data_IF_711718959723
#
_entry.id   IF_711718959723
#
_cell.length_a   1.000
_cell.length_b   1.000
_cell.length_c   1.000
_cell.angle_alpha   90.00
_cell.angle_beta   90.00
_cell.angle_gamma   90.00
#
_symmetry.space_group_name_H-M   'P 1'
#
loop_
_entity.id
_entity.type
_entity.pdbx_description
1 polymer ?
#
# COMPACT_ATOMS: atom_id res chain seq x y z
N UNK A 1 12.83 -1.19 -10.34
CA UNK A 1 12.17 -1.68 -10.05
C UNK A 1 10.49 -1.15 -9.83
N UNK A 2 10.21 -1.57 -10.13
CA UNK A 2 8.41 -1.28 -10.65
C UNK A 2 7.41 -1.38 -9.74
N UNK A 3 7.09 -0.69 -9.39
CA UNK A 3 5.51 -1.07 -8.35
C UNK A 3 4.10 -0.46 -8.97
N UNK A 4 3.12 -1.30 -8.92
CA UNK A 4 1.55 -0.73 -9.29
C UNK A 4 1.05 -0.55 -8.02
N UNK A 5 0.84 0.85 -8.37
CA UNK A 5 0.02 1.89 -6.94
C UNK A 5 -1.36 1.00 -6.54
N UNK A 6 -1.64 0.50 -7.76
CA UNK A 6 -3.50 -0.74 -7.83
C UNK A 6 -3.53 -1.70 -7.07
N UNK A 7 -2.70 -2.69 -7.22
CA UNK A 7 -2.00 -4.07 -6.53
C UNK A 7 -0.98 -4.26 -5.90
N UNK A 8 -0.33 -5.34 -5.11
CA UNK A 8 0.67 -6.04 -4.38
C UNK A 8 1.72 -6.24 -5.82
N UNK A 9 1.42 -5.86 -7.20
CA UNK A 9 2.14 -6.35 -7.94
C UNK A 9 3.64 -5.69 -7.78
N UNK A 10 4.97 -6.49 -8.08
CA UNK A 10 5.97 -5.69 -8.08
C UNK A 10 7.36 -6.42 -9.37
N UNK A 11 8.06 -6.03 -9.90
CA UNK A 11 8.38 -6.54 -11.12
C UNK A 11 9.91 -5.24 -10.98
N UNK A 12 10.61 -6.36 -11.85
CA UNK A 12 12.13 -5.51 -12.11
C UNK A 12 12.14 -5.12 -13.38
N UNK A 13 11.18 -5.81 -14.01
CA UNK A 13 11.03 -5.56 -15.99
C UNK A 13 10.38 -4.62 -15.99
N UNK A 14 10.54 -3.60 -16.98
CA UNK A 14 9.80 -2.69 -17.56
C UNK A 14 8.45 -3.05 -18.31
N UNK A 15 8.55 -4.37 -19.40
CA UNK A 15 8.15 -4.67 -20.06
C UNK A 15 7.20 -5.37 -19.56
N UNK A 16 7.08 -6.47 -18.15
CA UNK A 16 6.46 -7.05 -17.70
C UNK A 16 5.12 -5.86 -16.65
N UNK A 17 5.91 -5.06 -15.91
CA UNK A 17 5.05 -3.74 -15.87
C UNK A 17 4.20 -3.17 -16.20
N UNK A 18 4.11 -2.90 -18.02
CA UNK A 18 3.87 -2.22 -19.08
C UNK A 18 2.31 -3.14 -18.71
N UNK A 19 3.03 -4.50 -19.90
CA UNK A 19 1.76 -5.92 -19.88
C UNK A 19 0.98 -5.75 -18.61
N UNK A 20 1.23 -5.89 -17.26
CA UNK A 20 0.84 -5.52 -16.14
C UNK A 20 -0.69 -4.21 -16.19
N UNK A 21 -0.40 -3.42 -16.44
CA UNK A 21 -0.86 -2.12 -17.00
C UNK A 21 -2.12 -2.01 -17.84
N UNK A 22 -1.81 -3.20 -18.70
CA UNK A 22 -2.49 -3.32 -19.78
C UNK A 22 -4.54 -3.57 -19.36
N UNK A 23 -4.24 -4.54 -17.81
CA UNK A 23 -5.06 -5.41 -17.55
C UNK A 23 -5.96 -4.85 -16.39
N UNK A 24 -6.49 -4.77 -15.85
CA UNK A 24 -7.02 -4.51 -14.69
C UNK A 24 -6.59 -5.01 -13.67
N UNK A 25 -6.08 -4.21 -12.70
CA UNK A 25 -5.71 -4.84 -11.55
C UNK A 25 -6.68 -6.12 -11.03
N UNK A 26 -6.07 -7.53 -11.22
CA UNK A 26 -7.31 -8.78 -10.94
C UNK A 26 -7.28 -8.60 -9.13
N UNK A 27 -6.12 -8.40 -8.76
CA UNK A 27 -5.33 -8.53 -7.30
C UNK A 27 -6.05 -7.01 -6.84
N UNK A 28 -7.73 -6.43 -7.01
CA UNK A 28 -7.33 -6.21 -5.50
C UNK A 28 -7.24 -6.33 -4.41
N UNK A 29 -6.51 -5.30 -3.89
CA UNK A 29 -6.21 -5.72 -2.15
C UNK A 29 -7.00 -6.81 -1.33
N UNK A 30 -6.78 -8.17 -1.66
CA UNK A 30 -7.86 -9.48 -1.12
C UNK A 30 -8.07 -8.44 0.26
N UNK A 31 -9.15 -8.59 0.88
CA UNK A 31 -9.31 -8.41 2.58
C UNK A 31 -8.60 -9.99 2.61
N UNK A 32 -7.88 -9.84 3.75
CA UNK A 32 -7.53 -11.08 4.62
C UNK A 32 -9.09 -11.54 5.86
N UNK A 33 -8.67 -12.90 5.52
CA UNK A 33 -10.06 -13.31 6.44
C UNK A 33 -9.84 -12.70 7.77
N UNK A 34 -11.01 -12.21 8.47
CA UNK A 34 -11.19 -11.14 9.38
C UNK A 34 -10.56 -10.02 9.52
N UNK A 35 -10.27 -9.79 8.76
CA UNK A 35 -10.09 -7.90 8.30
C UNK A 35 -11.57 -7.26 8.39
N UNK A 36 -11.43 -6.11 9.35
CA UNK A 36 -12.64 -5.41 9.31
C UNK A 36 -13.25 -5.32 8.00
N UNK A 37 -14.76 -4.81 7.87
CA UNK A 37 -15.41 -4.46 6.30
C UNK A 37 -15.11 -3.16 6.33
N UNK A 38 -14.59 -2.20 6.83
CA UNK A 38 -13.92 -0.87 6.61
C UNK A 38 -12.97 -0.57 7.49
N UNK A 39 -11.92 0.26 6.83
CA UNK A 39 -10.77 0.98 7.60
C UNK A 39 -10.99 2.67 7.93
N UNK A 40 -10.98 3.12 8.40
CA UNK A 40 -11.53 4.73 8.54
C UNK A 40 -9.70 5.31 9.31
N UNK A 41 -9.31 5.83 7.84
CA UNK A 41 -8.29 6.94 8.63
C UNK A 41 -8.27 7.62 9.89
N UNK A 42 -7.56 7.37 11.19
CA UNK A 42 -7.65 8.57 12.05
C UNK A 42 -7.04 9.86 11.76
N UNK A 43 -6.47 10.91 10.82
CA UNK A 43 -5.88 11.90 11.00
C UNK A 43 -6.74 12.80 10.23
N UNK A 44 -7.57 11.92 9.08
CA UNK A 44 -8.62 12.53 8.01
C UNK A 44 -10.20 11.88 8.11
N UNK A 45 -10.33 11.17 8.58
CA UNK A 45 -11.37 10.27 8.54
C UNK A 45 -11.86 9.22 7.23
N UNK A 46 -11.21 9.97 5.90
CA UNK A 46 -11.35 8.68 5.31
C UNK A 46 -11.39 7.59 5.24
N UNK A 47 -12.31 6.66 4.23
CA UNK A 47 -12.37 5.11 4.65
C UNK A 47 -12.32 4.50 3.39
N UNK A 48 -11.61 3.32 3.61
CA UNK A 48 -11.09 2.53 3.10
C UNK A 48 -11.50 1.04 3.45
N UNK A 49 -11.55 0.10 2.30
CA UNK A 49 -12.01 -1.45 2.43
C UNK A 49 -10.78 -2.18 2.76
N UNK A 50 -9.37 -1.74 2.38
CA UNK A 50 -8.63 -3.16 2.49
C UNK A 50 -7.71 -2.23 3.82
N UNK A 51 -6.68 -3.15 4.50
CA UNK A 51 -5.81 -2.65 5.65
C UNK A 51 -4.50 -1.42 4.46
N UNK A 52 -4.48 -2.03 3.17
CA UNK A 52 -3.36 -2.11 2.33
C UNK A 52 -3.59 -0.33 2.05
N UNK A 53 -4.68 -0.05 1.57
CA UNK A 53 -5.09 1.00 0.97
C UNK A 53 -4.93 2.14 2.54
N UNK A 54 -5.63 1.80 3.27
CA UNK A 54 -5.10 2.80 4.34
C UNK A 54 -3.72 2.99 4.74
N UNK A 55 -2.89 1.30 4.58
CA UNK A 55 -1.60 2.14 5.27
C UNK A 55 -1.05 2.83 4.15
N UNK A 56 -1.09 2.49 2.55
CA UNK A 56 -0.78 3.82 1.53
C UNK A 56 -1.40 4.81 2.01
N UNK A 57 -2.21 5.11 2.07
CA UNK A 57 -2.93 6.44 2.16
C UNK A 57 -2.04 7.30 3.48
N UNK A 58 -2.11 6.33 4.79
CA UNK A 58 -0.94 7.01 6.25
C UNK A 58 0.15 7.45 5.56
N UNK A 59 1.09 6.81 4.25
CA UNK A 59 2.44 6.80 3.74
C UNK A 59 2.45 8.23 3.17
N UNK A 60 1.16 8.03 2.05
CA UNK A 60 1.41 9.24 0.81
C UNK A 60 0.54 10.42 0.95
N UNK A 61 -0.25 10.86 1.97
CA UNK A 61 -1.21 11.59 2.74
C UNK A 61 -1.10 12.36 4.09
N UNK A 62 -0.45 11.72 4.83
CA UNK A 62 -0.13 11.61 5.69
C UNK A 62 1.56 11.96 6.44
N UNK A 63 2.28 11.19 5.65
CA UNK A 63 3.83 10.92 5.68
C UNK A 63 4.17 9.72 6.56
N UNK A 64 3.18 9.46 7.34
CA UNK A 64 3.09 8.89 8.70
C UNK A 64 4.17 7.19 8.00
N UNK A 65 5.43 7.29 8.87
CA UNK A 65 5.99 5.73 8.72
C UNK A 65 6.19 4.83 9.66
N UNK A 66 5.56 4.07 8.86
CA UNK A 66 4.98 2.61 9.52
C UNK A 66 6.15 1.48 10.45
N UNK A 67 7.57 1.81 9.82
CA UNK A 67 8.42 0.99 10.19
C UNK A 67 9.57 1.92 10.82
N UNK A 68 10.37 1.68 11.62
CA UNK A 68 11.51 2.12 12.48
C UNK A 68 12.99 1.24 11.62
N UNK A 69 14.08 1.96 10.92
CA UNK A 69 15.08 1.10 10.61
C UNK A 69 15.95 0.84 11.95
N UNK A 70 16.14 -0.22 12.18
CA UNK A 70 16.97 -1.21 13.38
C UNK A 70 18.50 -0.15 12.81
N UNK A 71 18.85 0.12 12.09
CA UNK A 71 20.60 0.80 11.85
C UNK A 71 20.77 2.41 11.78
N UNK A 72 19.44 2.90 11.92
CA UNK A 72 19.40 4.19 11.93
C UNK A 72 19.48 4.47 13.54
N UNK A 73 20.86 5.07 13.54
CA UNK A 73 21.36 5.08 14.83
C UNK A 73 20.29 6.72 15.29
N UNK A 74 19.81 5.85 16.24
CA UNK A 74 18.99 7.72 16.92
C UNK A 74 20.27 8.46 17.35
N UNK A 75 20.86 9.44 17.26
CA UNK A 75 21.21 10.52 17.82
C UNK A 75 20.19 10.78 19.07
N UNK A 76 20.31 10.06 20.17
CA UNK A 76 19.94 10.59 21.19
C UNK A 76 20.89 11.57 21.94
#
# INVERSE_FOLDING_TARGET
>A
MFICGGCQFYTNSFEAFVEHRQIPCSSKSQKSEGEPEIFRCFTCSNAFNTSWELLFHLRVSHEITMYKNLKDKVAA
#
